data_IF_879470218973
#
_entry.id   IF_879470218973
#
_cell.length_a   1.000
_cell.length_b   1.000
_cell.length_c   1.000
_cell.angle_alpha   90.00
_cell.angle_beta   90.00
_cell.angle_gamma   90.00
#
_symmetry.space_group_name_H-M   'P 1'
#
loop_
_entity.id
_entity.type
_entity.pdbx_description
1 polymer ?
#
# COMPACT_ATOMS: atom_id res chain seq x y z
N UNK A 1 25.81 -68.61 1.26
CA UNK A 1 25.84 -68.14 0.06
C UNK A 1 26.31 -66.63 -0.12
N UNK A 2 27.07 -66.47 -1.16
CA UNK A 2 27.69 -65.19 -0.91
C UNK A 2 26.78 -64.07 -1.39
N UNK A 3 26.77 -62.76 -0.55
CA UNK A 3 26.36 -61.62 -0.73
C UNK A 3 25.58 -61.20 -1.77
N UNK A 4 23.98 -60.69 -2.01
CA UNK A 4 23.94 -60.31 -3.53
C UNK A 4 24.89 -59.01 -4.13
N UNK A 5 25.61 -58.54 -3.59
CA UNK A 5 26.81 -57.33 -3.63
C UNK A 5 27.68 -58.52 -4.57
N UNK A 6 28.19 -59.23 -3.80
CA UNK A 6 29.07 -59.74 -3.97
C UNK A 6 28.99 -60.97 -5.53
N UNK A 7 27.58 -61.43 -5.43
CA UNK A 7 26.94 -61.85 -6.90
C UNK A 7 27.24 -61.36 -7.97
N UNK A 8 26.62 -59.61 -7.87
CA UNK A 8 26.48 -58.92 -8.78
C UNK A 8 27.86 -58.61 -9.03
N UNK A 9 29.31 -58.65 -8.57
CA UNK A 9 30.44 -58.35 -9.07
C UNK A 9 31.02 -59.84 -9.59
N UNK A 10 30.12 -60.77 -9.82
CA UNK A 10 31.19 -61.87 -10.42
C UNK A 10 31.63 -61.66 -11.40
N UNK A 11 32.84 -62.37 -11.93
CA UNK A 11 32.91 -62.21 -13.98
C UNK A 11 31.86 -61.68 -15.26
N UNK A 12 31.36 -62.92 -14.87
CA UNK A 12 29.76 -63.10 -15.47
C UNK A 12 28.63 -62.34 -15.52
N UNK A 13 28.72 -61.49 -14.38
CA UNK A 13 27.77 -60.35 -14.17
C UNK A 13 28.16 -59.28 -14.78
N UNK A 14 30.07 -59.15 -14.73
CA UNK A 14 30.24 -57.99 -15.14
C UNK A 14 30.26 -57.81 -16.93
N UNK A 15 30.18 -59.46 -17.44
CA UNK A 15 30.12 -59.49 -18.46
C UNK A 15 28.94 -59.00 -19.31
N UNK A 16 27.81 -59.77 -18.67
CA UNK A 16 26.49 -59.47 -18.92
C UNK A 16 25.95 -57.58 -19.10
N UNK A 17 26.45 -57.36 -18.21
CA UNK A 17 26.61 -56.06 -18.04
C UNK A 17 27.27 -54.89 -18.99
N UNK A 18 28.03 -55.52 -19.32
CA UNK A 18 29.13 -54.66 -20.16
C UNK A 18 28.29 -55.21 -22.16
N UNK A 19 27.83 -56.17 -22.00
CA UNK A 19 26.77 -56.91 -23.30
C UNK A 19 25.79 -55.87 -23.60
N UNK A 20 25.28 -55.92 -22.30
CA UNK A 20 24.00 -55.24 -22.37
C UNK A 20 23.71 -53.52 -22.52
N UNK A 21 24.93 -53.11 -22.38
CA UNK A 21 25.27 -51.52 -21.89
C UNK A 21 25.48 -51.22 -23.50
N UNK A 22 26.29 -52.25 -23.95
CA UNK A 22 26.94 -52.20 -25.48
C UNK A 22 25.62 -52.23 -26.46
N UNK A 23 24.28 -52.82 -26.33
CA UNK A 23 23.09 -52.62 -26.98
C UNK A 23 21.78 -51.65 -26.50
N UNK A 24 22.32 -51.41 -27.85
CA UNK A 24 21.42 -49.56 -27.62
C UNK A 24 19.86 -49.92 -27.13
N UNK A 25 19.33 -51.04 -27.44
CA UNK A 25 17.70 -51.53 -27.56
C UNK A 25 17.43 -52.02 -26.35
N UNK A 26 18.88 -52.66 -25.04
CA UNK A 26 19.00 -53.38 -24.02
C UNK A 26 17.87 -52.49 -22.76
N UNK A 27 17.19 -52.68 -21.99
CA UNK A 27 16.95 -52.26 -20.94
C UNK A 27 17.65 -51.41 -20.38
N UNK A 28 18.99 -52.30 -19.71
CA UNK A 28 19.75 -52.12 -19.11
C UNK A 28 21.02 -51.04 -19.58
N UNK A 29 21.33 -50.49 -20.99
CA UNK A 29 21.29 -49.36 -21.42
C UNK A 29 20.83 -48.17 -21.82
N UNK A 30 19.03 -48.43 -21.79
CA UNK A 30 18.85 -47.19 -21.44
C UNK A 30 18.40 -46.52 -20.04
N UNK A 31 18.20 -47.74 -19.38
CA UNK A 31 18.65 -47.38 -17.45
C UNK A 31 19.80 -46.52 -17.62
N UNK A 32 20.94 -47.17 -17.63
CA UNK A 32 22.21 -46.52 -17.72
C UNK A 32 22.30 -44.96 -18.56
N UNK A 33 21.51 -44.92 -19.46
CA UNK A 33 21.26 -43.41 -20.23
C UNK A 33 21.02 -42.87 -19.20
N UNK A 34 19.90 -43.22 -18.65
CA UNK A 34 18.86 -42.15 -17.67
C UNK A 34 19.58 -42.13 -15.92
N UNK A 35 20.69 -43.09 -15.56
CA UNK A 35 21.53 -43.01 -14.63
C UNK A 35 22.68 -42.12 -15.12
N UNK A 36 23.24 -42.08 -15.95
CA UNK A 36 24.32 -41.41 -16.37
C UNK A 36 24.36 -39.88 -15.30
N UNK A 37 25.58 -40.12 -14.79
CA UNK A 37 25.47 -38.73 -14.12
C UNK A 37 25.60 -37.06 -14.51
N UNK A 38 24.57 -36.64 -14.54
CA UNK A 38 24.89 -35.16 -15.18
C UNK A 38 26.42 -34.13 -14.85
N UNK A 39 26.78 -33.91 -16.27
CA UNK A 39 27.99 -32.86 -16.42
C UNK A 39 27.52 -31.57 -14.82
N UNK A 40 28.86 -31.25 -14.31
CA UNK A 40 28.65 -29.91 -13.19
C UNK A 40 28.01 -28.86 -13.76
N UNK A 41 28.63 -28.65 -15.38
CA UNK A 41 28.31 -27.51 -15.92
C UNK A 41 27.37 -27.74 -16.57
N UNK A 42 26.24 -26.78 -16.71
CA UNK A 42 25.29 -27.18 -17.95
C UNK A 42 25.76 -26.61 -19.25
N UNK A 43 26.01 -25.38 -19.52
CA UNK A 43 27.38 -24.83 -20.71
C UNK A 43 27.89 -26.64 -21.33
N UNK A 44 28.58 -27.03 -20.46
CA UNK A 44 28.90 -28.36 -21.62
C UNK A 44 28.09 -29.57 -22.32
N UNK A 45 26.72 -29.26 -22.40
CA UNK A 45 25.59 -29.89 -22.65
C UNK A 45 25.39 -28.83 -24.35
N UNK A 46 25.59 -29.54 -25.46
CA UNK A 46 25.00 -28.88 -26.63
C UNK A 46 23.93 -29.50 -27.41
N UNK A 47 23.18 -30.86 -26.91
CA UNK A 47 22.21 -31.07 -27.36
C UNK A 47 21.42 -30.79 -26.38
N UNK A 48 19.96 -30.47 -27.04
CA UNK A 48 18.64 -29.82 -25.96
C UNK A 48 17.82 -31.37 -25.62
N UNK A 49 18.14 -32.44 -26.17
CA UNK A 49 17.36 -33.48 -25.47
C UNK A 49 18.25 -34.11 -24.54
N UNK A 50 18.90 -33.80 -24.33
CA UNK A 50 20.35 -34.34 -23.25
C UNK A 50 19.80 -33.10 -22.12
N UNK A 51 19.87 -32.10 -22.51
CA UNK A 51 19.75 -30.96 -21.41
C UNK A 51 18.33 -31.12 -20.49
N UNK A 52 17.32 -31.63 -21.73
CA UNK A 52 15.65 -31.84 -20.75
C UNK A 52 15.73 -32.81 -20.11
N UNK A 53 16.30 -33.79 -20.21
CA UNK A 53 16.51 -35.57 -19.71
C UNK A 53 17.26 -34.83 -18.35
N UNK A 54 18.50 -34.13 -18.32
CA UNK A 54 18.88 -33.93 -17.05
C UNK A 54 18.47 -32.93 -16.14
N UNK A 55 17.87 -32.07 -16.69
CA UNK A 55 16.33 -31.15 -15.91
C UNK A 55 15.24 -32.33 -15.26
N UNK A 56 15.17 -33.39 -16.46
CA UNK A 56 13.99 -33.67 -15.24
C UNK A 56 14.54 -35.31 -14.51
N UNK A 57 15.99 -35.44 -14.45
CA UNK A 57 16.63 -36.12 -13.82
C UNK A 57 16.56 -35.47 -12.54
N UNK A 58 16.81 -33.98 -12.51
CA UNK A 58 16.75 -33.07 -10.79
C UNK A 58 15.37 -33.02 -10.92
N UNK A 59 14.21 -32.41 -11.50
CA UNK A 59 12.89 -32.97 -11.02
C UNK A 59 12.73 -34.20 -9.82
N UNK A 60 12.88 -34.99 -10.26
CA UNK A 60 13.00 -36.39 -9.69
C UNK A 60 13.69 -36.23 -8.65
N UNK A 61 15.05 -35.54 -8.45
CA UNK A 61 15.62 -35.92 -6.80
C UNK A 61 15.16 -34.87 -5.65
N UNK A 62 14.60 -33.86 -6.85
CA UNK A 62 13.99 -33.10 -5.82
C UNK A 62 12.47 -33.51 -5.45
N UNK A 63 11.73 -34.36 -5.99
CA UNK A 63 10.59 -35.04 -5.54
C UNK A 63 10.66 -36.07 -4.57
N UNK A 64 12.35 -36.74 -4.97
CA UNK A 64 12.16 -37.95 -4.13
C UNK A 64 13.19 -37.40 -2.24
N UNK A 65 13.76 -36.11 -2.47
CA UNK A 65 14.04 -35.21 -1.33
C UNK A 65 13.07 -34.34 -0.48
N UNK A 66 12.34 -34.28 -1.33
CA UNK A 66 10.46 -33.30 -0.96
C UNK A 66 10.10 -34.57 0.27
N UNK A 67 9.87 -35.59 -0.73
CA UNK A 67 8.67 -36.91 0.35
C UNK A 67 10.03 -37.11 1.47
N UNK A 68 11.00 -37.43 1.67
CA UNK A 68 12.32 -37.56 2.59
C UNK A 68 11.71 -36.84 4.15
N UNK A 69 12.18 -35.01 3.40
CA UNK A 69 11.35 -33.83 4.43
C UNK A 69 10.15 -33.87 4.96
N UNK A 70 9.16 -34.36 3.96
CA UNK A 70 8.01 -34.65 4.77
C UNK A 70 7.54 -35.39 5.73
N UNK A 71 8.39 -36.51 6.15
CA UNK A 71 8.48 -37.07 7.62
C UNK A 71 9.16 -36.28 8.58
N UNK A 72 8.34 -36.28 9.59
CA UNK A 72 8.74 -35.12 10.80
C UNK A 72 9.47 -35.96 11.87
N UNK A 73 9.46 -37.38 11.68
CA UNK A 73 10.53 -38.02 12.72
C UNK A 73 12.16 -37.89 12.45
N UNK A 74 12.22 -37.35 11.38
CA UNK A 74 13.71 -36.83 11.03
C UNK A 74 14.38 -35.85 11.82
N UNK A 75 15.73 -35.93 12.02
CA UNK A 75 16.36 -34.97 13.25
C UNK A 75 16.49 -33.49 12.89
N UNK A 76 16.17 -32.74 13.35
CA UNK A 76 16.28 -31.16 12.83
C UNK A 76 17.51 -30.82 11.98
N UNK A 77 18.63 -31.15 12.24
CA UNK A 77 19.81 -30.98 11.22
C UNK A 77 19.85 -31.93 9.80
N UNK A 78 18.79 -32.82 10.31
CA UNK A 78 18.54 -34.07 8.95
C UNK A 78 18.19 -33.22 8.04
N UNK A 79 16.65 -32.20 8.65
CA UNK A 79 15.84 -31.76 7.81
C UNK A 79 16.66 -30.29 7.44
N UNK A 80 17.47 -29.51 8.41
CA UNK A 80 17.99 -28.91 7.69
C UNK A 80 18.78 -29.26 5.97
N UNK A 81 19.82 -30.09 6.39
CA UNK A 81 20.51 -30.33 5.25
C UNK A 81 19.99 -31.05 3.98
N UNK A 82 18.65 -31.88 4.16
CA UNK A 82 17.78 -32.08 2.65
C UNK A 82 17.33 -31.04 2.29
N UNK A 83 16.79 -29.78 3.36
CA UNK A 83 16.37 -28.40 2.75
C UNK A 83 17.48 -27.93 1.38
N UNK A 84 18.85 -27.44 2.20
CA UNK A 84 19.91 -26.96 1.45
C UNK A 84 20.00 -28.03 0.29
N UNK A 85 19.97 -28.81 0.76
CA UNK A 85 20.20 -30.12 -0.65
C UNK A 85 19.38 -30.21 -1.96
N UNK A 86 17.81 -29.75 -1.05
CA UNK A 86 16.64 -29.30 -2.49
C UNK A 86 17.04 -27.90 -2.99
N UNK A 87 17.69 -26.81 -2.22
CA UNK A 87 17.20 -25.66 -2.19
C UNK A 87 18.69 -25.80 -3.47
N UNK A 88 19.60 -26.04 -3.16
CA UNK A 88 21.34 -26.52 -3.89
C UNK A 88 20.51 -26.85 -5.33
N UNK A 89 19.47 -28.16 -5.69
CA UNK A 89 19.15 -28.58 -6.73
C UNK A 89 18.24 -27.82 -7.51
N UNK A 90 17.11 -26.84 -7.07
CA UNK A 90 16.75 -26.03 -7.97
C UNK A 90 17.57 -25.27 -8.04
N UNK A 91 18.74 -24.26 -7.69
CA UNK A 91 19.63 -23.92 -8.44
C UNK A 91 20.31 -24.26 -9.50
N UNK A 92 20.68 -25.49 -9.60
CA UNK A 92 21.05 -26.20 -10.75
C UNK A 92 19.99 -26.23 -11.62
N UNK A 93 18.73 -26.68 -11.38
CA UNK A 93 17.30 -26.77 -12.49
C UNK A 93 17.60 -25.68 -13.43
N UNK A 94 17.56 -24.53 -12.63
CA UNK A 94 17.78 -22.85 -12.84
C UNK A 94 18.86 -22.74 -13.88
N UNK A 95 19.71 -23.13 -13.92
CA UNK A 95 20.96 -23.09 -15.24
C UNK A 95 20.35 -24.41 -15.78
N UNK A 96 20.03 -25.37 -15.93
CA UNK A 96 19.48 -25.99 -16.29
C UNK A 96 18.80 -25.98 -17.83
N UNK A 97 17.47 -24.87 -16.91
CA UNK A 97 16.67 -24.31 -17.51
C UNK A 97 16.36 -23.49 -18.88
N UNK A 98 17.75 -22.24 -17.98
CA UNK A 98 18.35 -21.17 -18.74
C UNK A 98 19.37 -21.60 -20.08
N UNK A 99 20.14 -22.60 -20.21
CA UNK A 99 20.57 -23.95 -21.11
C UNK A 99 19.95 -24.27 -22.31
N UNK A 100 18.77 -24.97 -21.63
CA UNK A 100 17.92 -25.65 -22.79
C UNK A 100 17.10 -24.43 -23.51
N UNK A 101 16.51 -22.80 -22.90
CA UNK A 101 16.59 -21.92 -23.31
C UNK A 101 17.73 -20.91 -24.14
N UNK A 102 18.19 -21.18 -24.37
CA UNK A 102 19.97 -20.53 -24.75
C UNK A 102 20.09 -21.85 -26.23
N UNK A 103 19.42 -23.12 -26.10
CA UNK A 103 19.39 -24.14 -26.88
C UNK A 103 18.34 -24.09 -27.99
N UNK A 104 17.40 -23.60 -27.97
CA UNK A 104 16.53 -22.68 -29.14
C UNK A 104 15.31 -23.62 -28.39
N UNK A 105 15.28 -24.03 -26.87
CA UNK A 105 14.00 -24.63 -26.23
C UNK A 105 13.14 -23.85 -25.44
N UNK A 106 12.15 -24.82 -24.88
CA UNK A 106 10.95 -23.62 -23.51
C UNK A 106 11.59 -22.83 -22.49
N UNK A 107 11.02 -21.46 -22.48
CA UNK A 107 10.98 -21.14 -21.42
C UNK A 107 10.49 -21.75 -20.61
N UNK A 108 10.76 -22.65 -19.86
CA UNK A 108 10.88 -23.25 -18.29
C UNK A 108 10.63 -22.09 -16.88
N UNK A 109 11.65 -21.15 -17.08
CA UNK A 109 11.89 -20.34 -15.95
C UNK A 109 10.64 -19.58 -15.91
N UNK A 110 10.08 -19.10 -17.43
CA UNK A 110 9.07 -18.19 -17.17
C UNK A 110 7.65 -18.60 -17.09
N UNK A 111 7.78 -20.04 -16.88
CA UNK A 111 6.58 -20.88 -17.29
C UNK A 111 6.52 -21.15 -15.10
N UNK A 112 7.05 -21.48 -14.93
CA UNK A 112 7.64 -21.82 -13.41
C UNK A 112 7.33 -20.43 -12.32
N UNK A 113 7.29 -19.24 -12.94
CA UNK A 113 7.19 -18.02 -12.32
C UNK A 113 5.51 -17.70 -12.69
N UNK A 114 5.26 -18.24 -13.67
CA UNK A 114 3.75 -17.92 -13.86
C UNK A 114 3.00 -18.88 -13.38
N UNK A 115 3.17 -20.05 -12.92
CA UNK A 115 2.55 -21.12 -12.21
C UNK A 115 2.61 -20.47 -10.86
N UNK A 116 3.80 -20.05 -10.06
CA UNK A 116 4.04 -19.64 -9.16
C UNK A 116 3.10 -18.65 -8.60
N UNK A 117 3.23 -17.25 -9.53
CA UNK A 117 1.78 -16.78 -9.59
C UNK A 117 0.64 -16.38 -9.68
N UNK A 118 0.44 -17.53 -10.23
CA UNK A 118 -1.43 -17.95 -10.32
C UNK A 118 -1.61 -18.98 -9.17
N UNK A 119 -0.20 -19.76 -8.03
CA UNK A 119 -0.74 -20.26 -7.13
C UNK A 119 -0.69 -20.05 -6.15
N UNK A 120 -0.30 -18.31 -6.16
CA UNK A 120 0.12 -17.74 -4.88
C UNK A 120 -1.10 -16.79 -5.06
N UNK A 121 -2.07 -16.27 -5.69
CA UNK A 121 -3.20 -15.92 -5.87
C UNK A 121 -4.59 -16.85 -5.71
N UNK A 122 -4.02 -18.29 -5.96
CA UNK A 122 -5.41 -19.09 -5.43
C UNK A 122 -5.16 -19.61 -4.16
N UNK A 123 -3.95 -18.89 -3.11
CA UNK A 123 -3.76 -18.99 -1.61
C UNK A 123 -3.38 -20.65 -1.37
N UNK A 124 -3.14 -21.40 -2.09
CA UNK A 124 -2.72 -23.01 -2.01
C UNK A 124 -1.82 -23.61 -1.11
N UNK A 125 -1.77 -23.79 -0.12
CA UNK A 125 -0.33 -24.39 0.24
C UNK A 125 0.51 -25.27 -0.44
N UNK A 126 1.57 -24.38 -1.10
CA UNK A 126 2.77 -24.89 -2.43
C UNK A 126 3.58 -25.92 -0.87
N UNK A 127 2.55 -27.03 -0.83
CA UNK A 127 3.88 -28.49 -0.23
C UNK A 127 4.60 -28.71 -0.89
N UNK A 128 4.85 -28.85 -2.28
CA UNK A 128 5.08 -29.30 -3.13
C UNK A 128 6.50 -28.67 -4.16
N UNK A 129 6.20 -26.87 -3.99
CA UNK A 129 7.00 -26.05 -4.32
C UNK A 129 7.91 -25.05 -3.18
N UNK A 130 7.29 -25.61 -1.94
CA UNK A 130 8.30 -24.85 -0.59
C UNK A 130 7.58 -23.51 -0.74
N UNK A 131 7.55 -22.88 0.90
CA UNK A 131 7.37 -21.54 1.19
C UNK A 131 8.46 -20.71 1.09
N UNK A 132 8.44 -19.82 0.47
CA UNK A 132 10.04 -18.90 0.51
C UNK A 132 9.07 -17.28 0.97
N UNK A 133 9.88 -17.10 1.26
CA UNK A 133 9.89 -15.60 2.09
C UNK A 133 9.69 -14.20 0.73
N UNK A 134 9.37 -13.55 0.78
CA UNK A 134 9.20 -12.03 0.07
C UNK A 134 10.75 -11.45 0.49
N UNK A 135 11.56 -11.74 -0.59
CA UNK A 135 12.86 -11.20 -0.59
C UNK A 135 14.11 -11.50 -0.24
N UNK A 136 13.69 -13.16 0.05
CA UNK A 136 14.56 -14.01 0.75
C UNK A 136 16.01 -14.90 -0.06
N UNK A 137 16.21 -14.22 -1.34
CA UNK A 137 17.06 -14.45 -2.05
C UNK A 137 16.55 -15.70 -3.39
N UNK A 138 15.14 -15.95 -2.73
CA UNK A 138 15.27 -17.73 -3.95
C UNK A 138 15.39 -18.95 -3.17
N UNK A 139 15.90 -18.62 -1.36
CA UNK A 139 15.89 -19.86 -0.60
C UNK A 139 14.37 -19.70 -0.61
N UNK A 140 13.82 -21.31 0.01
CA UNK A 140 12.68 -21.87 0.26
C UNK A 140 12.66 -23.03 1.14
N UNK A 141 11.76 -23.35 2.11
CA UNK A 141 11.62 -24.23 2.83
C UNK A 141 10.47 -25.34 2.56
N UNK A 142 10.67 -26.28 2.71
CA UNK A 142 9.63 -27.44 2.51
C UNK A 142 9.35 -28.42 3.54
N UNK A 143 7.95 -28.95 3.33
CA UNK A 143 7.79 -29.87 4.55
C UNK A 143 8.26 -29.34 5.43
N UNK A 144 8.60 -30.07 6.60
CA UNK A 144 8.97 -30.20 8.14
C UNK A 144 9.96 -28.91 8.12
N UNK A 145 10.69 -28.56 7.24
CA UNK A 145 11.77 -27.41 7.36
C UNK A 145 11.12 -26.13 7.62
N UNK A 146 9.76 -25.90 7.56
CA UNK A 146 8.87 -24.99 7.88
C UNK A 146 8.70 -24.97 9.43
N UNK A 147 8.59 -25.93 10.12
CA UNK A 147 8.11 -26.06 11.06
C UNK A 147 9.73 -25.80 12.33
N UNK A 148 10.84 -25.92 11.64
CA UNK A 148 11.95 -25.66 12.19
C UNK A 148 11.80 -24.68 12.78
N UNK A 149 12.55 -25.04 14.22
CA UNK A 149 12.57 -23.09 15.38
C UNK A 149 13.67 -22.08 14.70
N UNK A 150 12.96 -20.83 15.09
CA UNK A 150 13.20 -19.68 14.28
C UNK A 150 12.79 -19.89 12.72
N UNK A 151 12.37 -20.50 11.89
CA UNK A 151 11.92 -20.74 10.54
C UNK A 151 10.56 -20.26 10.11
N UNK A 152 9.70 -21.22 11.85
CA UNK A 152 8.70 -21.15 12.11
C UNK A 152 8.52 -19.25 12.34
N UNK A 153 9.15 -18.94 13.33
CA UNK A 153 8.84 -18.01 13.80
C UNK A 153 9.22 -16.58 12.42
N UNK A 154 10.10 -16.79 11.69
CA UNK A 154 10.16 -16.02 10.58
C UNK A 154 8.80 -16.31 10.01
N UNK A 155 8.26 -17.16 9.59
CA UNK A 155 7.26 -16.69 9.20
C UNK A 155 6.09 -16.65 9.53
N UNK A 156 5.90 -16.58 10.95
CA UNK A 156 5.00 -15.86 11.61
C UNK A 156 4.97 -14.66 12.33
N UNK A 157 6.27 -13.96 12.06
CA UNK A 157 6.57 -12.59 12.13
C UNK A 157 6.24 -12.00 10.53
N UNK A 158 6.38 -12.56 9.82
CA UNK A 158 6.02 -12.41 8.03
C UNK A 158 4.52 -12.42 8.07
N UNK A 159 3.79 -13.51 8.11
CA UNK A 159 2.53 -13.62 8.56
C UNK A 159 1.47 -12.26 8.58
N UNK A 160 2.39 -11.86 10.17
CA UNK A 160 2.01 -10.86 11.28
C UNK A 160 2.17 -9.32 10.66
N UNK A 161 3.11 -9.39 9.43
CA UNK A 161 2.97 -8.15 8.84
C UNK A 161 2.24 -7.86 7.39
N UNK A 162 2.00 -9.03 7.37
CA UNK A 162 0.61 -9.57 6.08
C UNK A 162 -0.50 -9.05 6.45
N UNK A 163 -0.70 -9.61 7.58
CA UNK A 163 -2.26 -9.17 7.98
C UNK A 163 -2.72 -8.00 8.34
N UNK A 164 -1.37 -6.75 8.77
CA UNK A 164 -1.52 -5.55 8.90
C UNK A 164 -1.82 -4.82 7.37
N UNK A 165 -3.38 -3.96 7.95
CA UNK A 165 -3.95 -3.53 6.57
C UNK A 165 -2.55 -2.15 6.19
N UNK A 166 -2.07 -2.27 5.23
CA UNK A 166 -1.65 -1.49 4.80
C UNK A 166 -2.27 -0.24 4.27
N UNK A 167 -1.70 1.26 4.22
CA UNK A 167 -2.36 2.43 3.76
C UNK A 167 -2.71 2.88 2.76
N UNK A 168 -2.02 1.80 1.61
CA UNK A 168 -2.32 1.50 0.42
C UNK A 168 -3.89 0.38 0.42
N UNK A 169 -4.47 0.08 1.15
CA UNK A 169 -5.31 -1.15 1.11
C UNK A 169 -6.83 0.04 2.10
N UNK A 170 -6.13 0.83 2.53
CA UNK A 170 -7.40 1.88 3.33
C UNK A 170 -8.02 2.95 2.26
N UNK A 171 -6.67 3.16 1.28
CA UNK A 171 -7.14 4.53 -0.08
C UNK A 171 -7.84 3.49 -0.68
N UNK A 172 -8.03 2.40 -1.06
CA UNK A 172 -9.02 1.22 -2.04
C UNK A 172 -10.19 1.90 -1.82
N UNK A 173 -10.53 2.06 -0.54
CA UNK A 173 -12.13 2.26 0.09
C UNK A 173 -12.64 3.59 0.18
N UNK A 174 -11.23 4.28 0.30
CA UNK A 174 -11.71 5.62 0.02
C UNK A 174 -12.88 6.79 -1.12
N UNK A 175 -13.71 6.55 -1.45
CA UNK A 175 -14.69 6.60 -2.08
C UNK A 175 -14.34 8.63 -2.41
N UNK A 176 -14.75 9.19 -3.36
CA UNK A 176 -14.50 10.52 -3.49
C UNK A 176 -15.60 11.46 -2.49
N UNK A 177 -16.54 10.41 -2.12
CA UNK A 177 -17.28 10.49 -0.80
C UNK A 177 -16.92 11.11 0.36
N UNK A 178 -15.66 10.47 0.79
CA UNK A 178 -14.88 11.00 1.79
C UNK A 178 -14.38 12.34 1.96
N UNK A 179 -14.16 12.72 0.66
CA UNK A 179 -13.25 14.09 0.48
C UNK A 179 -14.97 15.16 0.23
N UNK A 180 -16.22 14.74 0.35
CA UNK A 180 -17.23 15.49 0.25
C UNK A 180 -17.79 16.24 -1.16
N UNK A 181 -17.03 15.09 -1.82
CA UNK A 181 -17.21 16.15 -4.03
C UNK A 181 -18.30 15.68 -4.27
N UNK A 182 -19.19 15.15 -3.03
CA UNK A 182 -20.89 14.99 -3.59
C UNK A 182 -21.92 15.63 -3.01
N UNK A 183 -21.25 16.53 -2.01
CA UNK A 183 -21.97 16.75 -1.34
C UNK A 183 -23.23 17.96 -1.63
N UNK A 184 -22.74 18.68 -2.56
CA UNK A 184 -23.46 19.70 -2.98
C UNK A 184 -24.62 19.16 -4.21
N UNK A 185 -24.88 17.64 -3.94
CA UNK A 185 -25.29 17.23 -5.27
C UNK A 185 -26.83 16.66 -4.44
N UNK A 186 -26.62 16.85 -3.60
CA UNK A 186 -27.85 16.02 -2.78
C UNK A 186 -29.33 17.18 -2.58
N UNK A 187 -29.40 18.42 -2.77
CA UNK A 187 -30.13 19.79 -2.91
C UNK A 187 -29.98 20.27 -1.74
N UNK A 188 -29.54 19.31 -0.54
CA UNK A 188 -30.19 20.40 0.82
C UNK A 188 -29.49 21.33 1.26
N UNK A 189 -27.95 21.60 -0.17
CA UNK A 189 -27.85 23.33 0.31
C UNK A 189 -28.16 24.04 -0.37
N UNK A 190 -29.30 23.68 -1.53
CA UNK A 190 -29.76 24.58 -2.28
C UNK A 190 -31.13 24.98 -1.49
N UNK A 191 -31.74 24.31 -0.77
CA UNK A 191 -32.60 24.33 -0.27
C UNK A 191 -32.73 25.57 0.84
N UNK A 192 -31.83 24.99 1.99
CA UNK A 192 -31.27 26.00 2.84
C UNK A 192 -30.73 28.01 2.57
N UNK A 193 -30.11 27.57 1.49
CA UNK A 193 -29.52 28.87 0.09
C UNK A 193 -30.67 29.54 -0.03
N UNK A 194 -32.02 28.91 -0.57
CA UNK A 194 -32.81 29.94 -0.81
C UNK A 194 -34.05 30.17 0.26
N UNK A 195 -33.86 29.06 1.33
CA UNK A 195 -34.42 29.76 2.52
C UNK A 195 -33.89 31.17 2.94
N UNK A 196 -32.33 31.31 3.17
CA UNK A 196 -31.67 32.46 3.96
C UNK A 196 -31.59 33.49 2.77
N UNK A 197 -31.69 33.13 1.43
CA UNK A 197 -31.88 34.48 0.51
C UNK A 197 -33.31 35.21 0.12
N UNK A 198 -34.50 34.37 0.64
CA UNK A 198 -35.78 34.91 0.94
C UNK A 198 -35.57 35.37 2.61
N UNK A 199 -34.81 35.42 3.02
CA UNK A 199 -35.16 36.21 4.35
C UNK A 199 -34.13 37.49 4.25
N UNK A 200 -32.64 37.43 3.87
CA UNK A 200 -32.14 38.45 3.01
C UNK A 200 -32.95 39.62 2.39
N UNK A 201 -33.80 39.38 1.27
CA UNK A 201 -34.82 39.86 0.45
C UNK A 201 -35.48 40.73 1.07
N UNK A 202 -35.78 39.68 2.42
CA UNK A 202 -37.30 40.64 3.33
C UNK A 202 -36.96 41.73 3.92
N UNK A 203 -35.65 41.21 4.42
CA UNK A 203 -35.39 42.21 6.01
C UNK A 203 -34.27 43.42 4.24
N UNK A 204 -34.09 43.53 3.52
CA UNK A 204 -33.20 44.44 2.61
C UNK A 204 -34.69 45.23 1.96
N UNK A 205 -36.08 44.64 2.20
CA UNK A 205 -37.15 45.15 1.85
C UNK A 205 -37.84 46.02 2.58
N UNK A 206 -37.52 45.68 3.98
CA UNK A 206 -37.84 46.44 5.19
C UNK A 206 -36.70 47.37 5.42
N UNK A 207 -35.44 47.38 5.21
CA UNK A 207 -34.35 48.20 5.67
C UNK A 207 -34.82 49.59 3.94
N UNK A 208 -34.96 48.84 2.92
CA UNK A 208 -35.34 50.11 1.99
C UNK A 208 -37.03 50.64 2.32
N UNK A 209 -37.87 50.09 2.49
CA UNK A 209 -38.77 51.11 2.82
C UNK A 209 -38.79 51.66 4.17
N UNK A 210 -37.90 51.28 4.55
CA UNK A 210 -38.01 52.15 6.11
C UNK A 210 -37.04 53.49 5.62
N UNK A 211 -35.68 53.26 4.73
CA UNK A 211 -35.17 54.24 3.70
C UNK A 211 -36.22 55.61 3.33
N UNK A 212 -37.32 55.32 2.58
CA UNK A 212 -37.93 55.85 2.06
C UNK A 212 -38.92 56.53 2.71
N UNK A 213 -39.72 56.03 3.65
CA UNK A 213 -40.32 56.68 4.62
C UNK A 213 -39.28 57.52 5.43
N UNK A 214 -38.14 57.62 6.34
CA UNK A 214 -37.38 57.93 6.47
C UNK A 214 -36.78 59.89 5.50
N UNK A 215 -36.94 59.30 4.18
CA UNK A 215 -36.79 60.48 3.19
C UNK A 215 -37.64 61.33 2.97
N UNK A 216 -38.86 60.51 3.26
CA UNK A 216 -40.33 61.44 3.11
C UNK A 216 -40.83 62.05 4.40
N UNK A 217 -40.31 61.62 5.38
CA UNK A 217 -40.19 62.55 6.71
C UNK A 217 -39.13 63.48 6.55
N UNK A 218 -37.86 63.46 6.46
CA UNK A 218 -37.05 64.78 5.73
C UNK A 218 -37.98 65.83 5.14
N UNK A 219 -38.30 65.42 3.76
CA UNK A 219 -38.69 66.05 2.71
C UNK A 219 -40.05 66.51 3.25
N UNK A 220 -41.06 65.89 4.15
CA UNK A 220 -41.89 66.77 4.88
C UNK A 220 -41.83 67.74 5.77
N UNK A 221 -40.73 67.18 6.46
CA UNK A 221 -39.82 68.19 7.66
C UNK A 221 -39.38 69.49 6.79
N UNK A 222 -38.80 69.10 5.52
CA UNK A 222 -38.04 70.22 5.03
C UNK A 222 -38.87 71.19 4.51
N UNK A 223 -40.06 70.89 3.85
CA UNK A 223 -41.43 71.44 3.84
C UNK A 223 -41.89 72.19 4.59
N UNK A 224 -42.11 72.23 5.20
CA UNK A 224 -42.61 72.35 7.04
C UNK A 224 -41.68 73.47 7.57
N UNK A 225 -40.32 73.09 7.53
CA UNK A 225 -38.90 73.89 7.60
C UNK A 225 -39.29 75.29 6.97
N UNK A 226 -39.11 74.64 5.34
CA UNK A 226 -39.54 76.11 4.72
C UNK A 226 -40.61 77.05 4.75
N UNK A 227 -41.81 76.60 5.28
CA UNK A 227 -43.09 77.19 5.33
C UNK A 227 -43.10 77.91 6.33
N UNK A 228 -42.31 77.56 7.56
CA UNK A 228 -42.05 78.17 9.05
C UNK A 228 -41.03 79.41 8.70
N UNK A 229 -40.39 79.10 7.49
CA UNK A 229 -39.13 80.09 7.65
C UNK A 229 -39.27 81.04 6.74
N UNK A 230 -40.92 81.19 6.22
CA UNK A 230 -41.54 82.26 5.64
C UNK A 230 -41.84 83.42 6.12
N UNK A 231 -42.22 83.34 7.41
CA UNK A 231 -43.41 84.02 8.21
C UNK A 231 -42.44 84.61 9.36
N UNK A 232 -41.00 84.32 9.26
CA UNK A 232 -40.32 84.89 10.64
C UNK A 232 -38.76 85.70 9.81
N UNK A 233 -39.41 87.01 9.32
CA UNK A 233 -37.94 87.87 8.88
C UNK A 233 -37.74 89.25 10.17
N UNK A 234 -36.72 89.23 10.54
CA UNK A 234 -35.93 90.48 11.02
C UNK A 234 -35.28 90.27 12.39
N UNK A 235 -34.01 90.46 12.89
CA UNK A 235 -33.28 91.26 11.96
C UNK A 235 -31.51 89.85 12.55
N UNK A 236 -30.57 90.21 11.66
CA UNK A 236 -29.11 89.85 11.71
C UNK A 236 -28.44 90.05 13.11
N UNK A 237 -27.17 89.49 13.25
CA UNK A 237 -26.23 88.73 13.61
C UNK A 237 -25.32 88.06 14.13
N UNK A 238 -24.64 87.16 14.08
CA UNK A 238 -23.18 87.25 14.51
C UNK A 238 -23.11 85.63 15.28
N UNK A 239 -22.21 84.89 14.11
CA UNK A 239 -21.04 84.72 13.94
C UNK A 239 -21.31 82.80 14.83
N UNK A 240 -20.80 81.48 13.92
CA UNK A 240 -19.80 80.71 14.46
C UNK A 240 -19.66 79.71 13.38
N UNK A 241 -18.83 79.08 13.25
CA UNK A 241 -17.85 78.16 12.10
C UNK A 241 -18.38 76.74 11.61
N UNK A 242 -18.31 76.13 10.70
CA UNK A 242 -17.99 74.78 10.11
C UNK A 242 -18.79 73.99 10.66
N UNK A 243 -18.99 72.73 10.10
CA UNK A 243 -19.32 71.29 10.07
C UNK A 243 -19.58 70.60 8.49
N UNK A 244 -18.52 70.39 7.94
CA UNK A 244 -17.73 69.19 7.47
C UNK A 244 -18.19 67.84 7.76
N UNK A 245 -18.48 66.93 6.78
CA UNK A 245 -18.36 65.63 6.64
C UNK A 245 -18.66 64.68 7.56
N UNK A 246 -19.68 64.02 7.45
CA UNK A 246 -20.69 62.84 7.69
C UNK A 246 -19.60 61.27 7.77
N UNK A 247 -18.43 61.07 8.15
CA UNK A 247 -18.15 60.26 7.97
C UNK A 247 -16.30 60.41 8.97
N UNK A 248 -16.21 61.84 9.66
CA UNK A 248 -14.64 61.45 10.31
C UNK A 248 -15.32 61.29 12.10
N UNK A 249 -14.49 60.44 12.72
CA UNK A 249 -14.70 60.01 14.12
C UNK A 249 -14.55 61.19 14.81
N UNK A 250 -15.40 61.91 15.35
CA UNK A 250 -15.63 63.23 16.33
C UNK A 250 -14.72 63.44 17.34
N UNK A 251 -13.45 63.98 17.10
CA UNK A 251 -12.13 64.09 17.81
C UNK A 251 -11.96 64.14 19.25
N UNK A 252 -13.17 64.69 20.03
CA UNK A 252 -13.65 64.46 21.11
C UNK A 252 -13.84 63.46 21.96
N UNK A 253 -13.57 62.26 21.28
CA UNK A 253 -13.71 60.86 22.08
C UNK A 253 -12.45 60.95 22.42
N UNK A 254 -12.02 61.12 24.03
CA UNK A 254 -10.72 60.92 24.50
C UNK A 254 -10.49 59.92 23.81
N UNK A 255 -9.00 59.13 23.31
CA UNK A 255 -8.64 58.08 23.00
C UNK A 255 -7.81 57.87 24.25
N UNK A 256 -7.75 56.19 25.27
CA UNK A 256 -7.22 56.49 26.24
C UNK A 256 -5.30 56.53 25.95
N UNK A 257 -4.53 56.52 26.64
CA UNK A 257 -3.21 56.81 26.72
C UNK A 257 -2.82 55.80 26.08
N UNK A 258 -1.26 55.36 25.50
CA UNK A 258 -1.02 54.13 25.57
C UNK A 258 -0.66 52.97 26.82
N UNK A 259 -0.36 53.73 27.99
CA UNK A 259 -0.23 53.79 29.03
C UNK A 259 -1.35 52.88 29.97
N UNK A 260 -2.31 53.65 30.05
CA UNK A 260 -3.50 53.33 30.44
C UNK A 260 -4.02 51.88 29.86
N UNK A 261 -3.76 51.79 28.70
CA UNK A 261 -4.10 50.71 27.67
C UNK A 261 -3.21 49.45 28.14
N UNK A 262 -1.68 49.70 28.56
CA UNK A 262 -0.81 49.25 28.53
C UNK A 262 -1.17 48.52 30.22
N UNK A 263 -1.59 48.75 31.27
CA UNK A 263 -1.94 48.57 32.51
C UNK A 263 -3.33 47.60 32.81
N UNK A 264 -3.96 48.20 31.66
CA UNK A 264 -5.06 46.93 31.93
C UNK A 264 -5.21 45.84 31.29
N UNK A 265 -4.43 46.03 30.05
CA UNK A 265 -3.64 44.35 29.66
C UNK A 265 -3.22 43.66 30.23
N UNK A 266 -2.14 44.56 31.51
CA UNK A 266 -1.55 43.82 32.30
C UNK A 266 -2.05 42.89 33.17
N UNK A 267 -2.72 43.90 33.90
CA UNK A 267 -4.24 43.05 34.81
C UNK A 267 -4.82 41.99 34.24
N UNK A 268 -5.45 42.26 33.08
CA UNK A 268 -6.10 40.99 32.34
C UNK A 268 -4.78 39.79 31.91
N UNK A 269 -3.85 40.16 32.21
CA UNK A 269 -2.66 39.09 31.75
C UNK A 269 -2.87 38.19 33.13
N UNK A 270 -2.76 39.36 34.20
CA UNK A 270 -2.57 38.43 35.60
C UNK A 270 -3.33 37.84 35.99
N UNK A 271 -4.78 38.41 35.62
CA UNK A 271 -5.76 37.26 36.00
C UNK A 271 -6.46 36.27 35.56
N UNK A 272 -5.55 36.20 34.15
CA UNK A 272 -5.84 35.05 32.95
C UNK A 272 -4.94 34.09 33.44
N UNK A 273 -3.72 34.28 33.59
CA UNK A 273 -2.89 34.11 34.90
C UNK A 273 -2.69 33.33 36.10
N UNK A 274 -3.46 33.88 37.04
CA UNK A 274 -4.46 33.31 38.02
C UNK A 274 -5.37 32.66 38.07
N UNK A 275 -6.78 32.48 37.27
CA UNK A 275 -7.40 31.78 36.84
C UNK A 275 -6.76 30.35 36.01
N UNK A 276 -5.66 30.42 35.61
CA UNK A 276 -5.17 29.43 34.83
C UNK A 276 -4.43 28.79 35.92
N UNK A 277 -4.14 28.86 37.04
CA UNK A 277 -3.23 28.24 37.94
C UNK A 277 -4.22 28.15 39.44
N UNK A 278 -5.39 28.58 39.52
CA UNK A 278 -6.33 28.51 40.43
C UNK A 278 -6.85 27.24 40.10
#
# INVERSE_FOLDING_TARGET
>A
MARPEEKAQAMLNKWVRMRDESDPTSTLSRSLLHNQKRPHLASKCEHRADAERFRNQIIREISDKVAKIQNEGLGEHAIRDLNDGINKLIREKYHWNRRIRELGGKDYNREERRAMALAEQEGGDHAAQGLSLKGSGGYRYFGAAKDLPGVRELFARHAAKLTKRKRGDVYKYITPDYYGLRDEEDGVLLELESGLAKEGQKKLKECRDGYDVEVKQQQQHDVVSSQNALYATDESDGDSDDTALENGIEAHIAVPSQEVVAQVLLQKKKEALLSRFA
#
